data_IF_798062526942
#
_entry.id   IF_798062526942
#
_cell.length_a   1.000
_cell.length_b   1.000
_cell.length_c   1.000
_cell.angle_alpha   90.00
_cell.angle_beta   90.00
_cell.angle_gamma   90.00
#
_symmetry.space_group_name_H-M   'P 1'
#
loop_
_entity.id
_entity.type
_entity.pdbx_description
1 polymer ?
#
# COMPACT_ATOMS: atom_id res chain seq x y z
N UNK A 1 -38.51 6.90 -51.18
CA UNK A 1 -38.67 7.49 -49.40
C UNK A 1 -38.02 6.85 -48.37
N UNK A 2 -37.01 5.84 -49.03
CA UNK A 2 -36.38 4.66 -47.90
C UNK A 2 -35.27 4.84 -48.09
N UNK A 3 -34.25 6.42 -48.37
CA UNK A 3 -32.66 6.23 -48.37
C UNK A 3 -32.64 6.93 -46.84
N UNK A 4 -33.41 8.30 -46.62
CA UNK A 4 -33.67 9.27 -45.34
C UNK A 4 -33.70 8.38 -44.17
N UNK A 5 -34.57 7.12 -43.78
CA UNK A 5 -35.03 6.46 -43.36
C UNK A 5 -34.18 5.12 -42.93
N UNK A 6 -33.10 4.87 -43.80
CA UNK A 6 -31.79 4.51 -43.71
C UNK A 6 -31.03 4.64 -43.27
N UNK A 7 -30.58 6.33 -43.67
CA UNK A 7 -29.33 7.10 -43.19
C UNK A 7 -29.77 7.07 -41.52
N UNK A 8 -30.95 7.34 -41.13
CA UNK A 8 -31.42 8.47 -39.77
C UNK A 8 -31.32 7.31 -39.23
N UNK A 9 -31.54 5.57 -39.06
CA UNK A 9 -31.89 4.18 -38.32
C UNK A 9 -29.79 3.53 -37.81
N UNK A 10 -29.57 4.28 -39.12
CA UNK A 10 -27.65 4.17 -39.00
C UNK A 10 -26.85 4.92 -38.31
N UNK A 11 -27.05 6.27 -38.27
CA UNK A 11 -26.89 7.04 -37.55
C UNK A 11 -26.99 6.89 -36.24
N UNK A 12 -28.54 6.27 -35.78
CA UNK A 12 -28.89 6.22 -34.39
C UNK A 12 -28.39 4.85 -33.96
N UNK A 13 -27.80 3.66 -34.60
CA UNK A 13 -27.08 2.32 -34.07
C UNK A 13 -25.57 3.16 -33.89
N UNK A 14 -25.18 3.88 -34.38
CA UNK A 14 -23.82 4.33 -34.65
C UNK A 14 -23.93 4.76 -33.11
N UNK A 15 -24.50 6.04 -33.37
CA UNK A 15 -24.95 6.53 -31.68
C UNK A 15 -24.72 5.66 -30.33
N UNK A 16 -25.63 4.88 -30.47
CA UNK A 16 -25.81 3.43 -29.36
C UNK A 16 -24.60 2.74 -29.25
N UNK A 17 -23.97 2.74 -29.96
CA UNK A 17 -22.58 1.55 -30.08
C UNK A 17 -21.99 2.41 -29.72
N UNK A 18 -21.59 3.42 -29.64
CA UNK A 18 -20.71 4.55 -29.31
C UNK A 18 -20.85 5.13 -27.80
N UNK A 19 -21.95 5.49 -27.90
CA UNK A 19 -22.85 5.25 -25.91
C UNK A 19 -21.96 3.93 -25.02
N UNK A 20 -22.52 2.75 -25.90
CA UNK A 20 -22.20 1.37 -25.15
C UNK A 20 -20.85 1.60 -24.75
N UNK A 21 -19.68 1.68 -25.71
CA UNK A 21 -18.27 1.72 -25.41
C UNK A 21 -17.61 2.51 -24.70
N UNK A 22 -18.80 3.95 -24.54
CA UNK A 22 -17.76 4.60 -23.49
C UNK A 22 -18.31 4.41 -21.70
N UNK A 23 -19.06 3.63 -21.25
CA UNK A 23 -19.42 3.07 -20.26
C UNK A 23 -18.67 2.17 -19.61
N UNK A 24 -18.02 1.71 -20.74
CA UNK A 24 -17.38 0.39 -20.20
C UNK A 24 -15.51 0.17 -19.78
N UNK A 25 -15.57 1.79 -19.08
CA UNK A 25 -14.37 1.98 -18.21
C UNK A 25 -13.94 0.75 -17.31
N UNK A 26 -13.03 0.04 -18.02
CA UNK A 26 -12.59 -0.52 -16.62
C UNK A 26 -12.65 0.51 -15.48
N UNK A 27 -13.09 0.21 -14.42
CA UNK A 27 -12.77 0.69 -12.55
C UNK A 27 -11.30 -0.61 -12.57
N UNK A 28 -10.14 0.31 -12.91
CA UNK A 28 -8.87 0.32 -12.71
C UNK A 28 -8.60 0.55 -11.01
N UNK A 29 -8.97 -1.07 -10.57
CA UNK A 29 -8.72 -0.46 -8.79
C UNK A 29 -7.35 -0.16 -8.85
N UNK A 30 -7.27 1.11 -8.80
CA UNK A 30 -5.96 2.37 -8.17
C UNK A 30 -5.64 1.42 -6.89
N UNK A 31 -4.80 0.02 -6.95
CA UNK A 31 -3.81 -0.01 -5.79
C UNK A 31 -2.41 0.97 -5.95
N UNK A 32 -3.44 2.16 -5.02
CA UNK A 32 -2.45 3.11 -4.58
C UNK A 32 -1.88 2.14 -3.21
N UNK A 33 -0.37 1.13 -3.88
CA UNK A 33 0.18 0.83 -3.29
C UNK A 33 0.44 1.29 -2.16
N UNK A 34 -0.11 1.63 -1.01
CA UNK A 34 -0.12 2.37 0.44
C UNK A 34 1.88 2.19 0.62
N UNK A 35 2.80 3.43 0.46
CA UNK A 35 4.08 3.07 0.51
C UNK A 35 4.01 2.61 2.69
N UNK A 36 4.91 1.57 2.70
CA UNK A 36 4.51 1.07 3.77
C UNK A 36 5.63 2.04 4.71
N UNK A 37 4.73 2.54 5.83
CA UNK A 37 5.58 3.41 6.78
C UNK A 37 6.11 2.68 7.54
N UNK A 38 8.07 3.06 8.01
CA UNK A 38 8.90 2.16 8.53
C UNK A 38 9.56 2.92 9.43
N UNK A 39 9.94 2.44 10.77
CA UNK A 39 11.03 2.97 11.73
C UNK A 39 12.13 2.84 11.60
N UNK A 40 13.16 3.20 11.81
CA UNK A 40 14.95 2.96 11.34
C UNK A 40 15.19 3.21 13.16
N UNK A 41 15.63 1.70 13.05
CA UNK A 41 16.35 1.47 14.52
C UNK A 41 17.76 2.05 14.19
N UNK A 42 18.47 2.25 15.21
CA UNK A 42 19.83 2.93 15.87
C UNK A 42 20.89 2.09 14.65
N UNK A 43 21.01 1.00 14.07
CA UNK A 43 21.73 0.97 13.22
C UNK A 43 21.40 0.91 11.47
N UNK A 44 20.43 2.06 11.34
CA UNK A 44 20.06 2.09 10.28
C UNK A 44 19.12 0.96 9.28
N UNK A 45 18.19 0.14 10.61
CA UNK A 45 17.68 -0.91 9.73
C UNK A 45 16.15 -0.59 10.03
N UNK A 46 15.09 -1.17 8.75
CA UNK A 46 14.17 -0.89 8.41
C UNK A 46 12.66 -1.67 9.47
N UNK A 47 12.29 -0.88 10.34
CA UNK A 47 11.44 -1.78 11.48
C UNK A 47 9.96 -1.21 10.77
N UNK A 48 9.05 -2.84 10.59
CA UNK A 48 7.77 -1.99 10.07
C UNK A 48 6.89 -1.73 10.77
N UNK A 49 5.88 -1.62 11.07
CA UNK A 49 4.53 -1.17 12.09
C UNK A 49 4.26 -2.23 13.14
N UNK A 50 4.65 -2.29 14.13
CA UNK A 50 3.71 -3.47 15.19
C UNK A 50 5.66 -4.08 15.35
N UNK A 51 6.63 -4.11 14.42
CA UNK A 51 7.43 -5.03 15.14
C UNK A 51 8.48 -3.95 16.16
N UNK A 52 9.35 -5.03 16.77
CA UNK A 52 10.13 -4.47 18.48
C UNK A 52 11.73 -4.89 17.63
N UNK A 53 11.97 -3.67 18.26
CA UNK A 53 13.76 -3.39 17.77
C UNK A 53 14.43 -3.14 19.22
N UNK A 54 15.87 -3.14 19.09
CA UNK A 54 16.53 -2.75 20.11
C UNK A 54 16.69 -1.72 20.06
N UNK A 55 16.79 -0.11 20.64
CA UNK A 55 17.44 1.06 20.18
C UNK A 55 17.94 1.50 21.65
N UNK A 56 19.48 1.76 20.90
CA UNK A 56 20.75 2.83 22.08
C UNK A 56 20.50 3.84 21.25
N UNK A 57 20.40 4.46 22.33
CA UNK A 57 20.05 6.46 22.50
C UNK A 57 21.29 6.96 23.62
N UNK A 58 22.03 6.83 22.96
CA UNK A 58 23.68 7.76 24.05
C UNK A 58 23.76 6.25 24.69
N UNK A 59 24.07 6.17 25.84
CA UNK A 59 24.32 4.85 26.55
C UNK A 59 23.34 4.12 27.12
N UNK A 60 21.91 4.33 26.70
CA UNK A 60 20.75 3.52 27.34
C UNK A 60 20.28 2.77 26.03
N UNK A 61 20.17 1.30 26.18
CA UNK A 61 19.44 0.38 25.77
C UNK A 61 18.26 0.02 26.13
N UNK A 62 17.36 -0.10 25.26
CA UNK A 62 15.81 -0.18 25.57
C UNK A 62 14.93 -0.77 23.97
N UNK A 63 14.29 -1.72 24.33
CA UNK A 63 13.29 -2.58 23.55
C UNK A 63 11.77 -1.42 23.44
N UNK A 64 11.90 -1.22 22.05
CA UNK A 64 10.58 -0.69 21.71
C UNK A 64 9.92 -1.07 20.38
N UNK A 65 8.62 -0.83 20.19
CA UNK A 65 7.46 -0.96 19.01
C UNK A 65 7.65 0.16 18.20
N UNK A 66 7.85 -0.23 17.00
CA UNK A 66 7.53 1.00 16.09
C UNK A 66 5.99 0.87 15.92
N UNK A 67 5.56 2.20 16.30
CA UNK A 67 3.66 2.77 16.35
C UNK A 67 3.77 3.70 15.68
N UNK A 68 2.77 4.00 14.95
CA UNK A 68 1.60 5.09 14.88
C UNK A 68 0.86 5.96 16.22
N UNK A 69 1.43 6.93 16.03
CA UNK A 69 0.63 7.80 16.81
C UNK A 69 0.23 9.20 15.72
N UNK A 70 -1.07 9.50 15.97
CA UNK A 70 -1.56 10.79 15.75
C UNK A 70 -0.91 11.12 13.99
N UNK A 71 -0.67 9.70 13.02
CA UNK A 71 -0.73 9.83 11.66
C UNK A 71 1.39 9.89 11.81
N UNK A 72 2.28 9.78 12.56
CA UNK A 72 3.14 9.65 13.27
C UNK A 72 4.01 8.70 13.17
N UNK A 73 5.10 8.07 12.50
CA UNK A 73 5.73 6.96 13.25
C UNK A 73 6.61 7.22 14.67
N UNK A 74 6.59 6.71 15.34
CA UNK A 74 6.89 6.51 16.67
C UNK A 74 7.42 5.44 17.60
N UNK A 75 8.25 5.62 18.21
CA UNK A 75 9.00 4.38 19.13
C UNK A 75 8.14 4.63 20.53
N UNK A 76 7.84 3.54 20.75
CA UNK A 76 7.05 3.29 22.07
C UNK A 76 7.97 2.03 22.79
N UNK A 77 8.33 2.83 23.77
CA UNK A 77 9.35 1.45 24.55
C UNK A 77 8.28 0.34 25.19
N UNK A 78 8.97 -1.08 25.25
CA UNK A 78 8.21 -1.77 25.57
C UNK A 78 9.05 -2.75 26.74
N UNK A 79 9.70 -2.67 26.92
CA UNK A 79 10.96 -3.55 27.63
C UNK A 79 12.15 -2.93 28.19
N UNK A 80 12.90 -2.65 29.01
CA UNK A 80 14.41 -2.18 29.61
C UNK A 80 15.38 -3.15 29.03
N UNK A 81 16.61 -2.88 28.67
CA UNK A 81 17.04 -3.45 27.83
C UNK A 81 16.88 -3.98 26.58
N UNK A 82 17.61 -5.27 26.27
CA UNK A 82 17.60 -6.22 24.97
C UNK A 82 17.42 -7.97 25.14
N UNK A 83 16.82 -7.68 24.74
CA UNK A 83 16.99 -9.32 24.32
C UNK A 83 17.27 -9.79 23.55
N UNK A 84 18.41 -10.69 23.07
CA UNK A 84 18.97 -11.00 22.17
C UNK A 84 18.52 -12.24 21.65
N UNK A 85 17.37 -12.14 20.68
CA UNK A 85 16.70 -13.24 19.86
C UNK A 85 16.51 -13.41 18.39
N UNK A 86 17.43 -13.23 17.70
CA UNK A 86 17.60 -12.81 16.13
C UNK A 86 16.73 -14.16 15.67
N UNK A 87 15.13 -13.70 14.53
CA UNK A 87 14.50 -14.68 14.28
C UNK A 87 14.30 -14.57 13.09
N UNK A 88 15.01 -14.81 11.98
CA UNK A 88 15.16 -14.10 10.52
C UNK A 88 13.66 -14.81 9.81
N UNK A 89 12.50 -14.35 9.98
CA UNK A 89 11.23 -14.91 9.06
C UNK A 89 11.43 -14.81 7.80
N UNK A 90 11.47 -15.54 6.98
CA UNK A 90 12.03 -16.04 5.58
C UNK A 90 11.02 -14.99 4.82
N UNK A 91 11.38 -13.86 4.25
CA UNK A 91 10.76 -12.82 3.30
C UNK A 91 10.08 -14.15 1.99
N UNK A 92 8.49 -13.38 2.28
CA UNK A 92 7.40 -13.91 1.25
C UNK A 92 8.30 -14.09 -0.08
N UNK A 93 8.53 -14.74 -0.89
CA UNK A 93 8.86 -15.17 -2.40
C UNK A 93 7.81 -15.15 -2.63
N UNK A 94 7.08 -14.00 -3.17
CA UNK A 94 5.66 -13.48 -4.35
C UNK A 94 6.58 -14.94 -5.81
N UNK A 95 5.99 -15.43 -5.23
CA UNK A 95 5.80 -16.52 -6.94
C UNK A 95 4.95 -16.08 -8.01
N UNK A 96 5.92 -15.18 -9.22
CA UNK A 96 5.97 -14.92 -10.52
C UNK A 96 4.75 -15.78 -10.99
#
# INVERSE_FOLDING_TARGET
MNWRVRVTLSLMRLAVLITLALVASPLAAQDQAEKPCFCRSSDGEKVMLGDIACLQVGSTMFMARCSMSLNVLTWRKVADGCLSSQISTPKKLVAL
#
